data_IF_263718106986
#
_entry.id   IF_263718106986
#
_cell.length_a   1.000
_cell.length_b   1.000
_cell.length_c   1.000
_cell.angle_alpha   90.00
_cell.angle_beta   90.00
_cell.angle_gamma   90.00
#
_symmetry.space_group_name_H-M   'P 1'
#
loop_
_entity.id
_entity.type
_entity.pdbx_description
1 polymer ?
#
# COMPACT_ATOMS: atom_id res chain seq x y z
N UNK A 1 0.23 16.79 -13.83
CA UNK A 1 0.24 16.81 -12.63
C UNK A 1 -0.20 15.98 -11.53
N UNK A 2 -1.09 15.17 -11.46
CA UNK A 2 -1.29 14.01 -10.67
C UNK A 2 -0.39 12.86 -10.26
N UNK A 3 0.44 12.68 -11.18
CA UNK A 3 1.48 11.74 -10.73
C UNK A 3 2.38 12.92 -9.56
N UNK A 4 2.87 13.95 -9.81
CA UNK A 4 3.55 14.98 -8.67
C UNK A 4 2.92 15.11 -7.62
N UNK A 5 1.90 15.26 -7.74
CA UNK A 5 0.60 15.34 -6.64
C UNK A 5 0.47 14.15 -5.19
N UNK A 6 0.72 12.76 -6.42
CA UNK A 6 0.72 11.33 -5.58
C UNK A 6 2.26 11.24 -5.29
N UNK A 7 3.42 12.18 -5.65
CA UNK A 7 4.66 11.68 -5.41
C UNK A 7 5.07 12.39 -4.11
N UNK A 8 4.70 13.86 -3.96
CA UNK A 8 4.67 14.50 -2.71
C UNK A 8 3.42 14.04 -1.52
N UNK A 9 2.80 13.16 -1.64
CA UNK A 9 2.20 12.67 -0.78
C UNK A 9 2.73 11.36 -0.17
N UNK A 10 3.59 10.92 -0.96
CA UNK A 10 4.46 9.77 -1.05
C UNK A 10 5.57 9.83 -0.14
N UNK A 11 5.83 11.38 0.06
CA UNK A 11 7.12 11.84 0.65
C UNK A 11 6.65 11.98 2.06
N UNK A 12 5.79 13.00 2.17
CA UNK A 12 4.66 12.91 3.54
C UNK A 12 4.16 11.98 4.01
N UNK A 13 3.89 10.64 3.75
CA UNK A 13 3.01 9.89 3.91
C UNK A 13 4.51 8.87 4.90
N UNK A 14 5.58 8.89 3.91
CA UNK A 14 6.68 8.03 4.17
C UNK A 14 6.87 8.46 5.62
N UNK A 15 7.46 9.60 6.02
CA UNK A 15 7.32 10.66 7.29
C UNK A 15 6.56 10.18 7.66
N UNK A 16 5.39 10.71 8.01
CA UNK A 16 4.12 10.66 8.85
C UNK A 16 4.01 9.47 9.12
N UNK A 17 3.88 8.55 8.71
CA UNK A 17 3.61 6.91 8.90
C UNK A 17 4.95 6.40 9.52
N UNK A 18 6.49 6.77 9.27
CA UNK A 18 7.46 6.11 10.15
C UNK A 18 7.10 6.77 11.23
N UNK A 19 7.32 7.91 11.59
CA UNK A 19 6.67 8.39 13.07
C UNK A 19 5.83 8.13 13.74
N UNK A 20 4.48 7.87 13.24
CA UNK A 20 3.53 7.05 13.83
C UNK A 20 4.11 5.32 13.98
N UNK A 21 4.72 5.12 13.37
CA UNK A 21 5.45 3.65 13.76
C UNK A 21 6.12 3.59 15.28
N UNK A 22 6.25 4.31 15.52
CA UNK A 22 7.29 4.43 16.56
C UNK A 22 6.33 4.51 17.86
N UNK A 23 5.29 5.29 17.53
CA UNK A 23 3.78 5.13 18.72
C UNK A 23 3.20 4.08 18.76
N UNK A 24 2.71 3.55 17.80
CA UNK A 24 1.27 2.68 17.56
C UNK A 24 1.75 1.41 17.36
N UNK A 25 1.05 0.42 17.66
CA UNK A 25 1.21 -0.95 17.62
C UNK A 25 1.22 -1.34 16.25
N UNK A 26 1.46 -2.47 15.39
CA UNK A 26 1.76 -2.93 14.41
C UNK A 26 0.46 -3.05 13.65
N UNK A 27 -0.58 -3.90 14.58
CA UNK A 27 -1.89 -3.83 14.11
C UNK A 27 -2.52 -2.89 14.11
N UNK A 28 -2.24 -1.76 14.37
CA UNK A 28 -2.94 -0.15 14.15
C UNK A 28 -2.59 0.32 13.17
N UNK A 29 -1.35 0.18 12.93
CA UNK A 29 -0.74 0.51 11.84
C UNK A 29 -1.32 0.05 10.35
N UNK A 30 -1.20 -1.11 10.60
CA UNK A 30 -2.14 -1.89 9.49
C UNK A 30 -3.57 -1.64 8.84
N UNK A 31 -4.44 -1.42 9.74
CA UNK A 31 -5.43 -1.24 9.61
C UNK A 31 -5.73 1.03 9.35
N UNK A 32 -4.79 1.81 9.52
CA UNK A 32 -4.86 2.87 9.21
C UNK A 32 -3.95 2.91 7.91
N UNK A 33 -3.23 1.90 7.40
CA UNK A 33 -2.98 2.05 6.20
C UNK A 33 -3.33 1.72 5.20
N UNK A 34 -4.12 0.46 5.41
CA UNK A 34 -5.04 0.00 4.11
C UNK A 34 -6.60 0.25 4.40
N UNK A 35 -7.06 0.82 5.54
CA UNK A 35 -7.68 1.61 5.90
C UNK A 35 -8.16 2.73 4.92
N UNK A 36 -6.89 3.47 5.28
CA UNK A 36 -6.55 5.03 4.25
C UNK A 36 -6.72 4.93 2.83
N UNK A 37 -5.71 3.13 2.43
CA UNK A 37 -5.86 2.83 0.73
C UNK A 37 -6.96 2.74 0.13
N UNK A 38 -7.98 2.36 1.30
CA UNK A 38 -9.41 1.96 0.97
C UNK A 38 -10.32 3.34 0.19
N UNK A 39 -10.19 4.19 1.52
CA UNK A 39 -10.87 5.22 1.32
C UNK A 39 -10.81 6.39 0.01
N UNK A 40 -9.27 6.42 -0.76
CA UNK A 40 -8.66 6.59 -1.15
C UNK A 40 -9.17 6.34 -2.82
N UNK A 41 -8.91 4.72 -2.78
CA UNK A 41 -9.89 3.91 -4.01
C UNK A 41 -11.14 4.40 -4.25
N UNK A 42 -11.97 4.38 -2.94
CA UNK A 42 -13.03 4.91 -3.07
C UNK A 42 -13.95 5.85 -3.59
N UNK A 43 -12.89 7.64 -2.83
CA UNK A 43 -12.75 8.40 -3.47
C UNK A 43 -12.52 8.85 -5.33
N UNK A 44 -11.55 8.01 -5.74
CA UNK A 44 -11.22 7.83 -6.84
C UNK A 44 -12.34 7.29 -7.63
N UNK A 45 -13.13 6.47 -7.41
CA UNK A 45 -14.11 5.61 -7.80
C UNK A 45 -15.71 6.82 -8.16
N UNK A 46 -15.83 7.45 -6.78
CA UNK A 46 -16.98 7.79 -6.93
C UNK A 46 -17.21 9.37 -7.14
N UNK A 47 -16.07 9.81 -7.43
CA UNK A 47 -15.91 11.58 -7.89
C UNK A 47 -14.84 11.61 -9.38
N UNK A 48 -16.14 12.66 -9.63
CA UNK A 48 -15.61 13.42 -11.10
C UNK A 48 -14.68 14.71 -10.91
N UNK A 49 -15.25 15.06 -9.75
CA UNK A 49 -14.69 16.48 -9.06
C UNK A 49 -13.09 16.65 -8.96
N UNK A 50 -12.24 18.13 -10.26
CA UNK A 50 -10.94 18.10 -10.29
C UNK A 50 -10.02 17.53 -8.54
N UNK A 51 -10.39 18.61 -7.53
CA UNK A 51 -9.84 18.74 -6.23
C UNK A 51 -10.35 17.64 -5.65
N UNK A 52 -11.14 16.63 -5.60
CA UNK A 52 -11.11 15.22 -4.60
C UNK A 52 -10.13 14.41 -5.38
N UNK A 53 -10.23 14.71 -6.77
CA UNK A 53 -9.04 13.67 -7.51
C UNK A 53 -7.71 14.00 -6.95
N UNK A 54 -7.50 15.35 -6.50
CA UNK A 54 -6.19 15.66 -6.22
C UNK A 54 -6.01 14.90 -4.73
N UNK A 55 -6.90 15.37 -4.11
CA UNK A 55 -7.16 14.76 -2.53
C UNK A 55 -6.85 13.48 -2.27
N UNK A 56 -7.61 12.86 -3.51
CA UNK A 56 -7.16 11.01 -3.31
C UNK A 56 -6.13 10.30 -4.32
N UNK A 57 -5.75 11.48 -5.25
CA UNK A 57 -3.96 11.47 -5.14
C UNK A 57 -3.10 11.27 -4.29
N UNK A 58 -3.31 12.13 -4.00
CA UNK A 58 -1.82 12.71 -2.36
C UNK A 58 -2.52 11.74 -1.39
N UNK A 59 -3.84 11.21 -1.21
CA UNK A 59 -4.01 10.27 -0.03
C UNK A 59 -3.60 8.88 -0.40
N UNK A 60 -3.54 8.46 -1.88
CA UNK A 60 -2.78 7.15 -2.30
C UNK A 60 -1.64 7.25 -2.36
N UNK A 61 -0.58 8.33 -2.57
CA UNK A 61 0.22 8.89 -2.60
C UNK A 61 0.88 8.33 -0.78
N UNK A 62 -0.06 8.80 -0.03
CA UNK A 62 0.57 8.34 1.67
C UNK A 62 0.29 6.95 1.53
N UNK A 63 -1.12 6.35 1.56
CA UNK A 63 -0.97 4.84 2.04
C UNK A 63 -0.30 4.12 1.17
N UNK A 64 0.05 4.28 -0.16
CA UNK A 64 0.35 2.95 -0.99
C UNK A 64 1.94 3.36 -0.66
N UNK A 65 2.01 4.16 -0.84
CA UNK A 65 4.06 4.00 -1.31
C UNK A 65 4.53 4.52 0.40
N UNK A 66 4.19 5.30 1.04
CA UNK A 66 4.67 5.59 2.59
C UNK A 66 4.30 4.00 3.48
N UNK A 67 2.81 3.56 2.90
CA UNK A 67 2.65 2.34 3.79
C UNK A 67 3.72 0.63 3.27
N UNK A 68 4.03 0.80 1.99
CA UNK A 68 4.68 0.14 1.65
C UNK A 68 6.64 0.09 1.91
N UNK A 69 7.02 1.47 1.88
CA UNK A 69 8.07 2.35 3.23
C UNK A 69 8.32 1.71 4.63
N UNK A 70 7.17 1.45 5.12
CA UNK A 70 6.79 0.86 6.35
C UNK A 70 6.73 -0.33 6.84
N UNK A 71 6.18 -1.21 5.54
CA UNK A 71 6.55 -2.77 5.32
C UNK A 71 7.68 -3.06 5.05
N UNK A 72 8.16 -2.68 4.56
CA UNK A 72 9.99 -2.85 4.10
C UNK A 72 10.27 -2.53 5.43
N UNK A 73 10.47 -1.66 6.36
CA UNK A 73 11.01 -1.27 7.68
C UNK A 73 10.72 -2.29 8.99
N UNK A 74 9.64 -2.54 8.67
CA UNK A 74 9.55 -3.78 9.81
C UNK A 74 9.49 -5.31 9.35
N UNK A 75 9.75 -5.15 8.31
CA UNK A 75 9.94 -6.55 7.43
C UNK A 75 11.60 -7.24 8.15
N UNK A 76 12.48 -6.58 8.68
CA UNK A 76 13.48 -7.68 9.37
C UNK A 76 13.46 -7.89 11.08
N UNK A 77 12.01 -7.44 11.43
CA UNK A 77 11.66 -7.94 12.81
C UNK A 77 11.07 -8.95 12.97
N UNK A 78 10.63 -9.78 11.28
CA UNK A 78 9.83 -10.87 11.48
C UNK A 78 10.90 -11.82 11.06
N UNK A 79 12.40 -11.97 10.81
CA UNK A 79 13.16 -12.68 10.77
C UNK A 79 14.16 -12.81 11.97
N UNK A 80 14.92 -13.80 11.82
CA UNK A 80 16.13 -13.83 12.95
C UNK A 80 17.38 -14.52 12.42
N UNK A 81 18.54 -13.84 12.52
CA UNK A 81 19.70 -14.70 12.60
C UNK A 81 20.21 -14.47 11.18
N UNK A 82 20.62 -15.32 10.22
CA UNK A 82 21.61 -15.56 9.30
C UNK A 82 20.04 -15.22 8.13
N UNK A 83 18.72 -16.03 8.25
CA UNK A 83 18.07 -15.67 7.35
C UNK A 83 17.39 -14.75 7.23
N UNK A 84 17.99 -13.31 7.82
CA UNK A 84 16.76 -11.81 7.85
C UNK A 84 17.37 -11.44 6.81
N UNK A 85 18.46 -11.21 5.98
CA UNK A 85 18.86 -10.50 4.97
C UNK A 85 18.07 -11.07 3.38
N UNK A 86 18.10 -12.78 3.61
CA UNK A 86 17.64 -13.55 2.59
C UNK A 86 16.10 -13.34 2.36
N UNK A 87 15.53 -13.40 3.80
CA UNK A 87 13.91 -13.19 3.79
C UNK A 87 13.56 -11.68 3.76
N UNK A 88 14.00 -11.05 4.34
CA UNK A 88 13.55 -9.21 3.69
C UNK A 88 13.77 -8.72 2.31
N UNK A 89 15.27 -9.73 1.66
CA UNK A 89 15.53 -9.43 0.17
C UNK A 89 14.44 -10.40 -1.02
N UNK A 90 14.08 -11.17 -0.68
CA UNK A 90 13.20 -12.10 -1.20
C UNK A 90 11.50 -11.33 -1.24
N UNK A 91 11.07 -11.03 0.00
CA UNK A 91 10.12 -10.15 0.30
C UNK A 91 9.77 -9.11 -0.43
N UNK A 92 11.29 -7.86 -0.77
CA UNK A 92 11.31 -7.17 -1.75
C UNK A 92 11.14 -7.30 -3.15
N UNK A 93 12.21 -8.48 -3.30
CA UNK A 93 11.56 -8.80 -4.65
C UNK A 93 10.22 -9.37 -5.10
N UNK A 94 10.01 -10.17 -4.43
CA UNK A 94 8.19 -10.29 -4.57
C UNK A 94 7.44 -9.21 -4.61
N UNK A 95 7.51 -8.13 -4.10
CA UNK A 95 7.07 -7.01 -4.49
C UNK A 95 7.23 -6.12 -5.42
N UNK A 96 8.72 -6.19 -6.07
CA UNK A 96 8.65 -5.05 -7.32
C UNK A 96 8.28 -6.38 -8.40
N UNK A 97 8.41 -7.52 -8.38
CA UNK A 97 7.01 -8.22 -9.42
C UNK A 97 6.34 -7.76 -9.36
N UNK A 98 5.28 -7.83 -8.35
CA UNK A 98 3.97 -7.11 -8.23
C UNK A 98 3.70 -5.61 -8.86
N UNK A 99 5.06 -5.08 -8.57
CA UNK A 99 5.15 -3.80 -8.91
C UNK A 99 5.47 -3.22 -10.77
N UNK A 100 6.06 -4.33 -11.45
CA UNK A 100 5.82 -4.61 -13.18
C UNK A 100 5.11 -5.16 -13.57
N UNK A 101 4.18 -5.94 -12.92
CA UNK A 101 3.11 -6.65 -13.31
C UNK A 101 1.77 -5.93 -13.24
N UNK A 102 1.99 -4.68 -12.23
CA UNK A 102 0.41 -3.53 -12.23
C UNK A 102 0.38 -3.13 -12.94
N UNK A 103 1.20 -2.35 -13.93
CA UNK A 103 1.41 -1.52 -14.89
C UNK A 103 0.80 -2.28 -16.62
N UNK A 104 1.07 -3.53 -16.51
CA UNK A 104 0.66 -4.46 -17.56
C UNK A 104 -0.65 -4.32 -17.52
N UNK A 105 -1.02 -5.58 -16.42
CA UNK A 105 -2.46 -5.40 -16.13
C UNK A 105 -3.66 -4.68 -16.19
N UNK A 106 -2.83 -3.26 -15.93
CA UNK A 106 -3.39 -2.12 -15.81
C UNK A 106 -4.03 -1.52 -17.77
N UNK A 107 -2.81 -1.74 -18.23
CA UNK A 107 -2.61 -1.67 -19.85
C UNK A 107 -3.39 -2.55 -20.29
N UNK A 108 -3.45 -3.66 -20.22
CA UNK A 108 -4.32 -5.07 -20.83
C UNK A 108 -5.82 -4.69 -20.30
N UNK A 109 -5.96 -3.96 -19.13
CA UNK A 109 -7.50 -3.61 -18.60
C UNK A 109 -8.07 -2.54 -19.36
N UNK A 110 -7.68 -1.46 -19.83
CA UNK A 110 -7.89 -0.21 -20.73
C UNK A 110 -7.80 -0.63 -22.35
N UNK A 111 -6.62 -1.69 -22.30
CA UNK A 111 -7.27 -1.99 -23.94
C UNK A 111 -8.64 -2.79 -24.30
N UNK A 112 -8.57 -3.64 -22.99
CA UNK A 112 -10.01 -4.33 -23.33
C UNK A 112 -11.46 -3.35 -23.27
N UNK A 113 -11.42 -1.90 -23.29
CA UNK A 113 -11.99 -1.05 -23.07
C UNK A 113 -13.33 -1.05 -21.68
N UNK A 114 -12.60 -1.41 -20.29
CA UNK A 114 -12.67 -1.68 -19.24
C UNK A 114 -12.86 -0.39 -18.25
N UNK A 115 -12.17 0.75 -19.07
CA UNK A 115 -11.77 1.93 -18.17
C UNK A 115 -11.23 1.77 -17.00
N UNK A 116 -11.57 2.97 -16.26
CA UNK A 116 -11.06 3.22 -14.95
C UNK A 116 -11.80 2.36 -14.08
N UNK A 117 -13.09 1.71 -14.22
CA UNK A 117 -13.79 0.72 -13.28
C UNK A 117 -12.85 -0.57 -13.37
N UNK A 118 -12.71 -1.41 -14.44
CA UNK A 118 -11.80 -2.56 -14.46
C UNK A 118 -10.74 -2.40 -13.87
N UNK A 119 -9.98 -1.21 -13.30
CA UNK A 119 -8.42 -1.04 -12.72
C UNK A 119 -9.26 -1.66 -11.21
N UNK A 120 -10.08 -0.79 -10.76
CA UNK A 120 -10.80 -0.79 -9.39
C UNK A 120 -11.08 -2.03 -9.10
N UNK A 121 -12.00 -2.52 -10.33
CA UNK A 121 -12.23 -3.45 -9.47
C UNK A 121 -11.09 -4.90 -9.38
N UNK A 122 -10.06 -4.92 -10.56
CA UNK A 122 -9.26 -6.02 -10.18
C UNK A 122 -8.02 -5.50 -8.98
N UNK A 123 -8.15 -4.44 -8.43
CA UNK A 123 -6.72 -3.65 -7.64
C UNK A 123 -7.87 -4.14 -6.06
N UNK A 124 -8.94 -4.26 -6.31
CA UNK A 124 -9.94 -4.66 -4.97
C UNK A 124 -9.66 -5.78 -4.23
N UNK A 125 -9.35 -7.13 -4.20
CA UNK A 125 -9.14 -8.28 -4.41
C UNK A 125 -7.40 -8.37 -3.76
N UNK A 126 -6.63 -7.57 -4.13
CA UNK A 126 -5.34 -7.52 -3.99
C UNK A 126 -5.10 -6.20 -3.37
N UNK A 127 -5.84 -5.56 -2.64
CA UNK A 127 -6.10 -4.98 -1.24
C UNK A 127 -6.42 -5.53 -0.46
N UNK A 128 -7.43 -6.39 -0.15
CA UNK A 128 -8.03 -6.97 0.88
C UNK A 128 -7.38 -8.35 1.07
N UNK A 129 -6.65 -8.94 0.15
CA UNK A 129 -5.41 -9.85 0.43
C UNK A 129 -4.42 -9.37 1.20
N UNK A 130 -4.26 -8.32 0.77
CA UNK A 130 -2.90 -7.41 1.85
C UNK A 130 -3.14 -7.40 3.07
N UNK A 131 -4.27 -6.32 3.02
CA UNK A 131 -4.65 -5.78 4.19
C UNK A 131 -4.92 -7.16 5.24
N UNK A 132 -5.52 -8.51 4.99
CA UNK A 132 -6.08 -9.52 5.82
C UNK A 132 -4.43 -10.10 5.82
N UNK A 133 -3.75 -10.46 4.96
CA UNK A 133 -2.28 -11.04 5.39
C UNK A 133 -1.33 -10.11 6.54
N UNK A 134 -1.32 -8.77 6.05
CA UNK A 134 -0.78 -8.07 7.07
C UNK A 134 -1.60 -7.61 8.57
N UNK A 135 -2.43 -7.91 8.68
CA UNK A 135 -3.44 -8.14 9.91
C UNK A 135 -3.21 -8.93 10.62
N UNK A 136 -3.24 -9.97 9.77
CA UNK A 136 -2.97 -11.70 10.37
C UNK A 136 -1.20 -11.41 11.20
N UNK A 137 -0.71 -11.00 9.98
CA UNK A 137 0.84 -11.14 10.58
C UNK A 137 1.36 -10.52 12.21
N UNK A 138 0.33 -9.35 11.88
CA UNK A 138 0.42 -8.36 13.25
C UNK A 138 0.37 -8.76 14.72
N UNK A 139 -1.42 -9.70 14.64
CA UNK A 139 -1.89 -9.89 15.13
C UNK A 139 -1.14 -11.44 15.88
N UNK A 140 -0.60 -11.72 15.40
CA UNK A 140 0.29 -13.37 15.44
C UNK A 140 1.27 -12.42 16.21
N UNK A 141 2.42 -12.02 15.84
CA UNK A 141 3.69 -11.40 16.47
C UNK A 141 3.01 -10.68 17.85
N UNK A 142 1.79 -10.19 18.12
CA UNK A 142 1.25 -9.49 19.19
C UNK A 142 1.05 -10.54 20.02
N UNK A 143 0.81 -11.71 19.84
CA UNK A 143 0.64 -12.62 20.80
C UNK A 143 2.00 -13.44 21.66
N UNK A 144 2.58 -13.42 21.08
CA UNK A 144 4.64 -13.55 21.56
C UNK A 144 4.93 -12.76 22.44
N UNK A 145 4.79 -11.53 22.58
CA UNK A 145 5.12 -10.69 23.49
C UNK A 145 4.76 -10.85 25.00
#
# INVERSE_FOLDING_TARGET
>A
MVMLVFQVGAVIGTLALGYLLDRLKLWQMATIIYGGLFIALVLLFTTTSIPVLILAGVMGGIFSTGGQSILYGISPIFYSGMGKVTGVGSAISLGRLGAMTGPLLTGKILALGLGTTGILIASLPAVVISAVAVTALSRYKSMYK
#
